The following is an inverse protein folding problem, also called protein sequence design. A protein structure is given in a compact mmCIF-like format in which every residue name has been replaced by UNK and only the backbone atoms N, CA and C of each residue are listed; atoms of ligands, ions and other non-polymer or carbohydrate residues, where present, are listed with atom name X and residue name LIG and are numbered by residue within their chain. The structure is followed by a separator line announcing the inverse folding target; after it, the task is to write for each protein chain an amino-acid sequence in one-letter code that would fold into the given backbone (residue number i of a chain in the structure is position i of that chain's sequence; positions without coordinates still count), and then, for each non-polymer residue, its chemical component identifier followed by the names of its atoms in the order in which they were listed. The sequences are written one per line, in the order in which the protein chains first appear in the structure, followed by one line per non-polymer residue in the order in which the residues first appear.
data_IF_875084601429
#
_entry.id   IF_875084601429
#
_cell.length_a   1.000
_cell.length_b   1.000
_cell.length_c   1.000
_cell.angle_alpha   90.00
_cell.angle_beta   90.00
_cell.angle_gamma   90.00
#
_symmetry.space_group_name_H-M   'P 1'
#
loop_
_entity.id
_entity.type
_entity.pdbx_description
1 polymer ?
#
# COMPACT_ATOMS: atom_id res chain seq x y z
N UNK A 1 -3.00 12.77 -19.19
CA UNK A 1 -3.03 13.56 -17.17
C UNK A 1 -3.92 13.14 -17.01
N UNK A 2 -3.46 12.34 -15.81
CA UNK A 2 -3.43 11.57 -14.57
C UNK A 2 -4.14 12.65 -13.73
N UNK A 3 -5.57 12.69 -13.51
CA UNK A 3 -6.49 13.28 -12.46
C UNK A 3 -6.93 12.12 -11.36
N UNK A 4 -6.47 13.06 -9.80
CA UNK A 4 -7.06 11.94 -9.25
C UNK A 4 -8.60 12.41 -8.83
N UNK A 5 -9.80 11.16 -8.95
CA UNK A 5 -10.86 12.01 -8.08
C UNK A 5 -11.42 12.20 -7.31
N UNK A 6 -10.31 11.76 -5.97
CA UNK A 6 -10.29 12.35 -4.65
C UNK A 6 -9.73 13.02 -4.10
N UNK A 7 -10.46 13.85 -3.54
CA UNK A 7 -9.63 15.33 -2.84
C UNK A 7 -8.25 14.50 -1.99
N UNK A 8 -8.96 13.30 -0.96
CA UNK A 8 -7.73 12.71 -0.47
C UNK A 8 -6.30 12.29 -1.28
N UNK A 9 -6.35 12.48 -2.31
CA UNK A 9 -5.28 11.85 -2.97
C UNK A 9 -4.44 13.39 -3.37
N UNK A 10 -4.76 14.96 -3.03
CA UNK A 10 -3.71 15.60 -3.75
C UNK A 10 -2.64 16.07 -2.99
N UNK A 11 -1.81 14.89 -2.09
CA UNK A 11 -0.64 15.59 -1.37
C UNK A 11 -0.23 14.21 -1.41
N UNK A 12 -0.27 13.39 -2.10
CA UNK A 12 0.11 11.88 -2.34
C UNK A 12 0.85 11.25 -3.59
N UNK A 13 0.84 12.25 -4.20
CA UNK A 13 1.32 11.71 -5.86
C UNK A 13 2.87 11.94 -5.77
N UNK A 14 3.96 10.73 -6.30
CA UNK A 14 3.52 9.59 -7.17
C UNK A 14 2.91 8.58 -6.18
N UNK A 15 2.41 8.00 -6.07
CA UNK A 15 2.52 6.61 -5.34
C UNK A 15 2.06 5.32 -6.50
N UNK A 16 2.83 3.88 -5.63
CA UNK A 16 2.52 2.60 -6.33
C UNK A 16 1.56 1.61 -5.86
N UNK A 17 0.43 1.24 -6.13
CA UNK A 17 -0.55 0.13 -6.06
C UNK A 17 0.10 -1.19 -6.16
N UNK A 18 -0.26 -1.87 -5.43
CA UNK A 18 0.43 -3.73 -5.82
C UNK A 18 -0.91 -4.34 -5.20
N UNK A 19 -1.04 -5.63 -6.11
CA UNK A 19 -2.13 -6.85 -5.71
C UNK A 19 -0.89 -7.74 -4.75
N UNK A 20 -1.23 -7.84 -3.58
CA UNK A 20 0.24 -8.61 -2.52
C UNK A 20 -0.71 -10.01 -2.32
N UNK A 21 0.33 -11.26 -3.05
CA UNK A 21 -0.59 -12.10 -2.33
C UNK A 21 -0.57 -13.02 -0.98
N UNK A 22 -1.19 -13.27 -0.02
CA UNK A 22 -1.37 -14.06 1.37
C UNK A 22 -1.49 -15.34 1.14
N UNK A 23 0.19 -16.17 1.09
CA UNK A 23 -0.13 -18.01 0.43
C UNK A 23 -0.51 -18.69 1.58
N UNK A 24 -1.05 -18.56 2.84
CA UNK A 24 -1.19 -18.67 4.01
C UNK A 24 -2.90 -18.97 4.29
N UNK A 25 -3.42 -17.71 3.24
CA UNK A 25 -4.45 -17.38 3.46
C UNK A 25 -5.62 -17.64 2.13
N UNK A 26 -5.34 -19.42 1.95
CA UNK A 26 -6.47 -19.41 0.65
C UNK A 26 -6.37 -18.64 -0.52
N UNK A 27 -5.37 -18.74 -1.55
CA UNK A 27 -5.00 -17.57 -2.84
C UNK A 27 -6.00 -16.23 -2.31
N UNK A 28 -5.93 -15.85 -0.87
CA UNK A 28 -6.75 -14.48 -1.34
C UNK A 28 -5.13 -13.59 -1.65
N UNK A 29 -5.70 -12.48 -2.40
CA UNK A 29 -5.14 -11.36 -2.40
C UNK A 29 -6.01 -10.06 -1.94
N UNK A 30 -4.63 -8.78 -1.59
CA UNK A 30 -5.33 -7.74 -1.13
C UNK A 30 -4.19 -6.69 -2.06
N UNK A 31 -5.22 -5.54 -2.85
CA UNK A 31 -4.68 -4.60 -2.77
C UNK A 31 -4.53 -3.29 -2.26
N UNK A 32 -3.32 -2.61 -2.43
CA UNK A 32 -3.23 -1.37 -1.57
C UNK A 32 -1.47 -0.74 -1.63
N UNK A 33 -1.29 0.35 -1.02
CA UNK A 33 -0.43 1.11 -1.98
C UNK A 33 1.57 0.62 -1.50
N UNK A 34 1.96 0.96 -1.98
CA UNK A 34 3.38 0.40 -1.20
C UNK A 34 3.88 1.62 -1.03
N UNK A 35 4.50 1.54 0.57
CA UNK A 35 5.47 2.83 1.13
C UNK A 35 6.70 2.98 0.72
N UNK A 36 7.25 3.86 0.78
CA UNK A 36 8.71 4.39 0.40
C UNK A 36 8.90 5.52 -0.65
N UNK A 37 9.71 5.02 -1.50
CA UNK A 37 10.35 6.36 -2.84
C UNK A 37 9.18 5.61 -3.90
N UNK A 38 8.09 6.44 -4.41
CA UNK A 38 7.08 5.78 -5.70
C UNK A 38 8.23 5.79 -6.90
N UNK A 39 9.18 5.87 -7.15
CA UNK A 39 10.23 5.76 -8.12
C UNK A 39 11.30 5.03 -7.52
N UNK A 40 10.92 4.12 -6.66
CA UNK A 40 11.86 2.80 -5.89
C UNK A 40 11.59 1.83 -7.38
N UNK A 41 12.44 0.30 -7.56
CA UNK A 41 12.33 -0.31 -8.60
C UNK A 41 11.44 -1.45 -7.55
N UNK A 42 10.41 -1.88 -8.54
CA UNK A 42 9.15 -2.83 -7.80
C UNK A 42 9.38 -3.86 -8.84
N UNK A 43 9.94 -4.99 -8.00
CA UNK A 43 9.64 -6.73 -9.22
C UNK A 43 8.66 -7.40 -8.37
N UNK A 44 8.32 -7.56 -9.10
CA UNK A 44 6.80 -9.38 -9.50
C UNK A 44 7.34 -10.35 -8.14
N UNK A 45 6.79 -10.02 -7.54
CA UNK A 45 7.40 -11.94 -6.49
C UNK A 45 8.17 -11.47 -5.27
N UNK A 46 8.63 -10.06 -5.20
CA UNK A 46 9.12 -9.48 -4.02
C UNK A 46 8.45 -9.60 -2.99
N UNK A 47 9.10 -9.63 -1.80
CA UNK A 47 8.69 -10.20 -0.48
C UNK A 47 7.87 -8.65 -0.33
N UNK A 48 7.00 -8.56 0.42
CA UNK A 48 6.44 -7.25 1.61
C UNK A 48 5.82 -7.48 2.78
N UNK A 49 5.72 -6.16 3.68
CA UNK A 49 5.02 -6.97 4.83
C UNK A 49 4.10 -5.81 4.97
N UNK A 50 3.10 -6.10 5.76
CA UNK A 50 1.58 -5.38 6.00
C UNK A 50 2.38 -4.11 7.21
N UNK A 51 1.85 -3.11 6.73
CA UNK A 51 2.37 -1.91 8.06
C UNK A 51 -0.07 -1.68 8.20
N UNK A 52 0.31 -1.28 9.02
CA UNK A 52 -1.27 -0.62 9.49
C UNK A 52 -1.03 0.83 9.51
N UNK A 53 -1.53 1.88 9.08
CA UNK A 53 -1.74 3.40 9.28
C UNK A 53 -3.39 3.73 9.60
N UNK A 54 -2.99 4.07 11.01
CA UNK A 54 -4.09 4.26 12.11
C UNK A 54 -4.32 5.65 11.98
N UNK A 55 -5.43 5.95 11.74
CA UNK A 55 -6.58 7.23 11.78
C UNK A 55 -7.65 7.35 12.86
N UNK A 56 -7.15 7.55 13.96
CA UNK A 56 -7.93 7.50 15.58
C UNK A 56 -8.50 8.39 15.47
N UNK A 57 -8.41 9.68 14.93
CA UNK A 57 -9.42 10.93 14.87
C UNK A 57 -10.15 11.06 13.42
N UNK A 58 -10.27 9.78 12.84
CA UNK A 58 -11.55 9.76 11.59
C UNK A 58 -12.90 9.49 12.70
N UNK A 59 -13.82 9.75 11.97
CA UNK A 59 -15.18 9.58 12.58
C UNK A 59 -15.99 8.24 11.17
N UNK A 60 -16.13 7.33 11.13
CA UNK A 60 -16.03 6.49 12.11
C UNK A 60 -13.80 6.47 12.10
N UNK A 61 -13.70 6.04 13.31
CA UNK A 61 -11.70 5.69 13.62
C UNK A 61 -11.67 4.67 12.72
N UNK A 62 -10.57 4.24 11.60
CA UNK A 62 -9.90 3.22 10.76
C UNK A 62 -8.56 3.19 11.49
N UNK A 63 -8.40 1.80 10.07
CA UNK A 63 -7.04 1.69 10.40
C UNK A 63 -6.87 0.57 8.85
N UNK A 64 -5.89 1.55 8.06
CA UNK A 64 -5.77 1.35 6.33
C UNK A 64 -4.17 1.06 6.82
N UNK A 65 -4.66 -0.78 5.65
CA UNK A 65 -3.66 -1.52 5.13
C UNK A 65 -2.44 -0.97 4.12
N UNK A 66 -1.08 -1.01 4.43
CA UNK A 66 -0.49 -0.60 3.80
C UNK A 66 0.78 -1.48 3.39
N UNK A 67 1.65 -1.74 2.63
CA UNK A 67 2.93 -2.64 2.07
C UNK A 67 4.02 -1.57 2.04
N UNK A 68 4.55 -2.57 2.50
CA UNK A 68 6.47 -1.99 2.62
C UNK A 68 7.19 -3.46 2.38
N UNK A 69 8.17 -2.80 1.01
CA UNK A 69 8.94 -3.96 0.87
C UNK A 69 9.78 -4.75 1.69
N UNK A 70 10.14 -5.78 2.11
CA UNK A 70 10.87 -6.91 3.08
C UNK A 70 12.45 -6.40 2.64
N UNK A 71 13.33 -5.44 3.49
CA UNK A 71 14.81 -5.61 3.28
C UNK A 71 15.37 -6.96 3.37
N UNK A 72 16.24 -7.64 2.51
CA UNK A 72 16.37 -8.76 2.53
C UNK A 72 17.70 -8.83 3.52
N UNK A 73 17.92 -9.10 4.76
CA UNK A 73 19.10 -9.69 5.97
C UNK A 73 20.04 -10.21 5.12
#
# INVERSE_FOLDING_TARGET
MWHPSHAALRHHGPYVAVLVELPHAGSVRLVGNLLGDPQQPVVIGAEVEGVFEHHPESDPSFSLLQWRLRLRS
#
